data_IF_693494720851
#
_entry.id   IF_693494720851
#
_cell.length_a   1.000
_cell.length_b   1.000
_cell.length_c   1.000
_cell.angle_alpha   90.00
_cell.angle_beta   90.00
_cell.angle_gamma   90.00
#
_symmetry.space_group_name_H-M   'P 1'
#
loop_
_entity.id
_entity.type
_entity.pdbx_description
1 polymer ?
#
# COMPACT_ATOMS: atom_id res chain seq x y z
N UNK A 1 29.41 27.39 15.36
CA UNK A 1 28.30 28.00 14.92
C UNK A 1 26.96 26.95 14.05
N UNK A 2 27.36 27.64 12.96
CA UNK A 2 27.22 26.90 12.13
C UNK A 2 26.90 25.29 11.73
N UNK A 3 28.25 24.55 12.33
CA UNK A 3 28.57 23.39 11.81
C UNK A 3 27.68 22.61 13.07
N UNK A 4 27.45 23.37 13.98
CA UNK A 4 26.32 22.76 15.03
C UNK A 4 25.22 22.63 14.81
N UNK A 5 24.54 23.91 14.43
CA UNK A 5 23.49 23.56 13.83
C UNK A 5 22.73 22.52 12.50
N UNK A 6 24.12 22.66 11.76
CA UNK A 6 23.81 21.49 10.48
C UNK A 6 24.02 20.09 11.47
N UNK A 7 24.79 19.68 12.29
CA UNK A 7 24.61 18.42 12.69
C UNK A 7 23.40 17.75 13.34
N UNK A 8 22.51 19.33 14.36
CA UNK A 8 21.57 18.77 15.15
C UNK A 8 20.14 18.90 14.00
N UNK A 9 20.10 19.69 12.76
CA UNK A 9 19.03 19.01 11.51
C UNK A 9 18.85 17.58 11.05
N UNK A 10 20.17 17.44 10.89
CA UNK A 10 20.60 15.96 10.62
C UNK A 10 19.84 15.01 11.30
N UNK A 11 20.07 15.12 12.70
CA UNK A 11 19.53 14.06 13.93
C UNK A 11 18.05 13.99 13.75
N UNK A 12 17.55 15.64 13.81
CA UNK A 12 16.16 15.92 13.54
C UNK A 12 14.84 15.11 12.56
N UNK A 13 15.79 15.11 11.68
CA UNK A 13 15.29 14.34 10.36
C UNK A 13 15.32 12.71 10.29
N UNK A 14 16.24 11.84 11.34
CA UNK A 14 16.23 10.90 11.67
C UNK A 14 15.16 9.64 11.75
N UNK A 15 14.03 10.41 12.05
CA UNK A 15 13.04 9.84 12.28
C UNK A 15 12.96 8.82 13.20
N UNK A 16 12.07 7.46 12.84
CA UNK A 16 11.57 6.61 13.68
C UNK A 16 12.37 5.17 13.02
N UNK A 17 13.64 5.76 12.06
CA UNK A 17 14.39 4.45 11.48
C UNK A 17 15.40 3.99 12.15
N UNK A 18 15.42 4.66 13.15
CA UNK A 18 16.82 3.77 13.90
C UNK A 18 16.21 2.54 15.06
N UNK A 19 14.81 2.79 15.69
CA UNK A 19 14.30 2.32 16.60
C UNK A 19 14.34 0.80 16.50
N UNK A 20 14.78 0.02 15.49
CA UNK A 20 14.73 -0.97 15.42
C UNK A 20 13.46 -1.78 14.87
N UNK A 21 12.58 -1.58 14.65
CA UNK A 21 11.24 -1.63 14.59
C UNK A 21 11.86 -2.16 13.14
N UNK A 22 11.50 -3.67 12.68
CA UNK A 22 11.18 -3.89 11.45
C UNK A 22 9.78 -3.98 10.68
N UNK A 23 9.81 -2.53 9.98
CA UNK A 23 8.97 -2.42 8.77
C UNK A 23 8.04 -3.85 8.13
N UNK A 24 8.59 -5.07 7.97
CA UNK A 24 8.14 -5.87 7.36
C UNK A 24 7.57 -7.31 8.44
N UNK A 25 6.80 -7.44 8.20
CA UNK A 25 6.27 -9.13 8.62
C UNK A 25 6.78 -9.96 7.69
N UNK A 26 6.86 -11.52 8.64
CA UNK A 26 8.02 -12.42 7.57
C UNK A 26 6.20 -13.15 6.93
N UNK A 27 7.29 -14.09 5.45
CA UNK A 27 6.39 -14.21 4.44
C UNK A 27 5.10 -14.70 4.52
N UNK A 28 5.20 -15.76 5.72
CA UNK A 28 4.05 -16.51 6.20
C UNK A 28 3.62 -16.12 7.33
N UNK A 29 3.73 -15.09 7.75
CA UNK A 29 2.69 -14.30 8.29
C UNK A 29 1.65 -13.30 7.72
N UNK A 30 2.19 -12.90 6.74
CA UNK A 30 1.36 -12.24 6.33
C UNK A 30 -0.07 -12.54 6.01
N UNK A 31 -0.27 -13.84 5.62
CA UNK A 31 -1.86 -14.25 5.38
C UNK A 31 -2.46 -13.69 6.48
N UNK A 32 -2.08 -13.71 7.94
CA UNK A 32 -2.70 -13.05 9.22
C UNK A 32 -2.98 -11.80 8.99
N UNK A 33 -2.56 -10.77 8.36
CA UNK A 33 -2.55 -8.88 8.30
C UNK A 33 -3.72 -9.04 7.27
N UNK A 34 -4.03 -9.18 6.12
CA UNK A 34 -4.97 -9.36 5.43
C UNK A 34 -6.51 -10.04 5.73
N UNK A 35 -7.56 -9.15 5.96
CA UNK A 35 -9.00 -9.87 6.58
C UNK A 35 -9.35 -10.21 5.30
N UNK A 36 -10.20 -11.04 5.30
CA UNK A 36 -11.24 -11.20 3.63
C UNK A 36 -12.01 -10.43 3.76
N UNK A 37 -12.27 -9.38 4.86
CA UNK A 37 -12.67 -7.80 4.26
C UNK A 37 -12.20 -6.86 3.83
N UNK A 38 -10.94 -7.01 3.86
CA UNK A 38 -9.48 -6.06 2.66
C UNK A 38 -9.76 -6.61 1.27
N UNK A 39 -10.36 -7.29 0.60
CA UNK A 39 -10.38 -8.01 -0.08
C UNK A 39 -11.30 -6.86 -1.36
N UNK A 40 -10.27 -6.23 -2.29
CA UNK A 40 -10.88 -5.11 -2.99
C UNK A 40 -11.86 -5.58 -3.83
N UNK A 41 -11.48 -7.05 -4.07
CA UNK A 41 -12.82 -7.68 -4.84
C UNK A 41 -13.52 -8.72 -4.23
N UNK A 42 -14.06 -8.48 -3.56
CA UNK A 42 -15.24 -9.45 -3.01
C UNK A 42 -16.28 -10.39 -3.57
N UNK A 43 -16.88 -9.10 -4.48
CA UNK A 43 -17.79 -9.36 -5.68
C UNK A 43 -17.53 -9.52 -6.61
N UNK A 44 -17.11 -10.57 -7.54
CA UNK A 44 -16.78 -10.21 -9.27
C UNK A 44 -17.87 -9.67 -9.65
N UNK A 45 -19.23 -10.34 -9.76
CA UNK A 45 -20.01 -9.04 -10.63
C UNK A 45 -20.49 -7.56 -10.72
N UNK A 46 -20.56 -7.27 -9.35
CA UNK A 46 -20.37 -5.83 -8.77
C UNK A 46 -19.14 -5.07 -9.13
N UNK A 47 -17.94 -5.64 -8.49
CA UNK A 47 -16.76 -4.93 -9.09
C UNK A 47 -16.18 -4.74 -10.96
N UNK A 48 -17.24 -5.90 -11.66
CA UNK A 48 -16.72 -6.01 -13.02
C UNK A 48 -18.28 -4.62 -13.34
N UNK A 49 -19.40 -4.30 -12.80
CA UNK A 49 -20.45 -3.18 -13.12
C UNK A 49 -19.89 -2.13 -12.90
N UNK A 50 -18.92 -1.90 -11.75
CA UNK A 50 -18.36 -0.49 -11.14
C UNK A 50 -17.15 -0.32 -12.25
N UNK A 51 -16.12 -1.18 -12.44
CA UNK A 51 -15.51 -0.99 -13.27
C UNK A 51 -15.76 -0.81 -14.60
N UNK A 52 -16.95 -1.21 -15.43
CA UNK A 52 -17.11 -0.81 -16.42
C UNK A 52 -17.69 0.78 -16.28
N UNK A 53 -18.32 1.43 -15.17
CA UNK A 53 -19.21 2.35 -15.07
C UNK A 53 -17.48 3.41 -15.32
N UNK A 54 -16.30 3.08 -14.49
CA UNK A 54 -15.40 3.81 -14.75
C UNK A 54 -14.37 4.15 -15.98
N UNK A 55 -14.54 2.89 -16.20
CA UNK A 55 -13.74 2.80 -17.96
C UNK A 55 -14.63 3.75 -18.55
N UNK A 56 -16.21 3.69 -19.33
CA UNK A 56 -16.80 5.13 -19.66
C UNK A 56 -16.61 6.25 -18.98
N UNK A 57 -16.60 6.55 -17.96
CA UNK A 57 -16.38 7.87 -17.21
C UNK A 57 -14.75 8.55 -17.59
N UNK A 58 -13.55 7.85 -17.33
CA UNK A 58 -12.69 8.27 -16.97
C UNK A 58 -12.11 7.99 -18.51
N UNK A 59 -12.68 7.72 -19.99
CA UNK A 59 -11.88 7.25 -20.94
C UNK A 59 -10.82 6.21 -20.87
N UNK A 60 -10.47 5.36 -19.26
CA UNK A 60 -9.70 4.73 -19.23
C UNK A 60 -9.77 3.47 -19.57
N UNK A 61 -9.98 2.46 -20.45
CA UNK A 61 -10.44 1.30 -20.93
C UNK A 61 -8.90 0.28 -20.95
N UNK A 62 -9.33 -0.29 -20.61
CA UNK A 62 -8.01 -1.30 -19.49
C UNK A 62 -7.32 -1.39 -18.42
N UNK A 63 -7.69 -0.16 -17.59
CA UNK A 63 -6.59 0.48 -16.66
C UNK A 63 -6.90 -0.50 -15.38
N UNK A 64 -7.98 -1.58 -15.42
CA UNK A 64 -8.72 -2.28 -14.08
C UNK A 64 -7.56 -3.53 -13.95
N UNK A 65 -6.43 -3.76 -14.87
CA UNK A 65 -5.90 -4.96 -14.39
C UNK A 65 -4.36 -5.13 -13.61
N UNK A 66 -4.33 -4.46 -12.32
CA UNK A 66 -3.50 -4.28 -11.54
C UNK A 66 -4.24 -5.95 -10.14
N UNK A 67 -3.51 -6.28 -10.15
CA UNK A 67 -4.13 -7.79 -9.30
C UNK A 67 -4.66 -7.43 -8.38
N UNK A 68 -5.54 -8.40 -7.80
CA UNK A 68 -6.26 -8.50 -6.42
C UNK A 68 -6.03 -8.13 -5.22
N UNK A 69 -6.87 -7.44 -4.53
CA UNK A 69 -6.68 -7.19 -2.80
C UNK A 69 -6.47 -8.14 -2.08
N UNK A 70 -5.31 -8.07 -1.25
CA UNK A 70 -5.18 -9.13 -0.75
C UNK A 70 -3.77 -8.53 0.03
N UNK A 71 -2.60 -10.01 0.66
CA UNK A 71 -1.82 -9.76 1.20
C UNK A 71 -0.47 -9.61 0.35
N UNK A 72 -0.16 -9.15 -1.21
CA UNK A 72 0.20 -8.76 -2.27
C UNK A 72 1.12 -9.84 -2.71
N UNK A 73 1.10 -10.99 -2.15
CA UNK A 73 1.74 -12.18 -2.74
C UNK A 73 1.57 -12.11 -4.23
N UNK A 74 2.07 -11.63 -5.39
CA UNK A 74 1.85 -11.36 -6.45
C UNK A 74 3.58 -12.66 -6.19
#
# INVERSE_FOLDING_TARGET
>A
MALTLALASVIALSGCAQLGVKPWVKPYERQRLADPIMSANRHDIANRHVAHVYEARESGRGAEGAGGGGCGCN
#
